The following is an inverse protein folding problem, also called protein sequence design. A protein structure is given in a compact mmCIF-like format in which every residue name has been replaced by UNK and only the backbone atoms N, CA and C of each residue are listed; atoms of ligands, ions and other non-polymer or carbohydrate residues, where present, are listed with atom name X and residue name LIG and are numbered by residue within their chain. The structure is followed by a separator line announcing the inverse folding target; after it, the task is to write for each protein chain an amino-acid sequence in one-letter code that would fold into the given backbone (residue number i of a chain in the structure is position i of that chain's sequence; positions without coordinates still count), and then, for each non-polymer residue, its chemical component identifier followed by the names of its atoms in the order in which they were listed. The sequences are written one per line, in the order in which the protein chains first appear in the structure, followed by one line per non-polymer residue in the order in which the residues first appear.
data_IF_367732760917
#
_entry.id   IF_367732760917
#
_cell.length_a   1.000
_cell.length_b   1.000
_cell.length_c   1.000
_cell.angle_alpha   90.00
_cell.angle_beta   90.00
_cell.angle_gamma   90.00
#
_symmetry.space_group_name_H-M   'P 1'
#
loop_
_entity.id
_entity.type
_entity.pdbx_description
1 polymer ?
#
# COMPACT_ATOMS: atom_id res chain seq x y z
N UNK A 1 35.36 2.17 -6.56
CA UNK A 1 35.10 1.63 -7.60
C UNK A 1 34.68 0.33 -7.98
N UNK A 2 33.02 -0.20 -7.58
CA UNK A 2 32.53 -1.20 -8.04
C UNK A 2 31.32 -1.30 -6.91
N UNK A 3 29.78 -1.45 -7.36
CA UNK A 3 29.35 -0.99 -8.28
C UNK A 3 27.56 -0.53 -8.43
N UNK A 4 27.46 0.02 -9.32
CA UNK A 4 26.19 0.40 -9.06
C UNK A 4 25.05 0.20 -8.00
N UNK A 5 24.69 0.57 -6.99
CA UNK A 5 23.20 0.26 -6.24
C UNK A 5 22.20 0.67 -7.73
N UNK A 6 21.66 -0.94 -7.09
CA UNK A 6 20.37 -0.75 -8.59
C UNK A 6 19.42 0.47 -8.41
N UNK A 7 19.76 0.60 -9.10
CA UNK A 7 18.31 1.81 -10.18
C UNK A 7 17.93 0.78 -10.93
N UNK A 8 17.26 -0.29 -10.68
CA UNK A 8 16.80 -0.98 -11.68
C UNK A 8 14.98 -1.18 -11.14
N UNK A 9 14.25 0.05 -11.02
CA UNK A 9 13.18 -0.30 -10.88
C UNK A 9 12.56 0.06 -12.65
N UNK A 10 12.07 -1.08 -13.20
CA UNK A 10 11.02 -1.60 -14.39
C UNK A 10 10.16 -0.54 -13.74
N UNK A 11 9.67 -0.06 -15.12
CA UNK A 11 8.20 1.31 -15.19
C UNK A 11 7.38 -0.45 -14.98
N UNK A 12 7.22 -0.10 -13.76
CA UNK A 12 5.86 -1.27 -13.44
C UNK A 12 4.60 -1.30 -14.37
N UNK A 13 4.66 -2.55 -15.08
CA UNK A 13 3.78 -2.31 -16.34
C UNK A 13 2.48 -2.87 -16.74
N UNK A 14 1.94 -2.91 -15.48
CA UNK A 14 0.19 -2.92 -14.64
C UNK A 14 0.50 -3.31 -13.20
N UNK A 15 -0.71 -2.72 -12.41
CA UNK A 15 -1.06 -3.27 -11.22
C UNK A 15 -0.80 -4.55 -10.80
N UNK A 16 -0.55 -5.75 -11.79
CA UNK A 16 -0.44 -7.14 -10.93
C UNK A 16 1.26 -6.89 -10.71
N UNK A 17 2.09 -6.60 -11.46
CA UNK A 17 3.40 -6.11 -11.04
C UNK A 17 3.51 -5.97 -10.07
N UNK A 18 2.81 -4.93 -9.60
CA UNK A 18 2.67 -4.44 -8.44
C UNK A 18 2.62 -4.87 -7.11
N UNK A 19 1.50 -5.60 -7.27
CA UNK A 19 1.12 -6.39 -6.73
C UNK A 19 1.97 -7.55 -6.18
N UNK A 20 2.78 -8.27 -7.10
CA UNK A 20 3.85 -9.06 -6.90
C UNK A 20 5.07 -8.52 -6.24
N UNK A 21 5.59 -7.47 -6.18
CA UNK A 21 6.56 -6.69 -5.48
C UNK A 21 6.36 -5.95 -3.91
N UNK A 22 4.62 -5.43 -4.14
CA UNK A 22 4.38 -5.68 -2.66
C UNK A 22 4.41 -6.79 -1.83
N UNK A 23 4.00 -7.77 -2.32
CA UNK A 23 3.93 -8.91 -2.00
C UNK A 23 5.62 -9.85 -1.16
N UNK A 24 6.87 -9.30 -2.45
CA UNK A 24 8.03 -10.00 -2.52
C UNK A 24 8.41 -8.83 -1.36
N UNK A 25 8.12 -7.43 -1.40
CA UNK A 25 9.30 -6.49 -0.60
C UNK A 25 8.69 -6.36 0.67
N UNK A 26 6.93 -7.03 1.38
CA UNK A 26 7.10 -6.92 2.83
C UNK A 26 6.60 -7.95 3.23
N UNK A 27 6.68 -9.12 2.34
CA UNK A 27 6.49 -10.51 3.01
C UNK A 27 6.74 -10.45 4.29
N UNK A 28 6.13 -11.19 5.16
CA UNK A 28 6.01 -11.40 6.72
C UNK A 28 7.07 -10.08 7.22
N UNK A 29 6.99 -8.75 7.03
CA UNK A 29 7.26 -6.96 7.73
C UNK A 29 6.41 -6.77 8.23
N UNK A 30 6.91 -6.29 9.20
CA UNK A 30 5.59 -5.53 9.83
C UNK A 30 5.72 -4.05 9.34
N UNK A 31 4.55 -3.75 8.86
CA UNK A 31 4.44 -2.35 8.56
C UNK A 31 3.20 -1.12 9.17
N UNK A 32 3.84 -0.03 9.56
CA UNK A 32 2.74 0.69 9.49
C UNK A 32 2.23 1.30 8.37
N UNK A 33 0.59 1.84 8.30
CA UNK A 33 -0.40 1.61 7.28
C UNK A 33 -0.80 3.24 7.78
N UNK A 34 -0.72 3.64 6.03
CA UNK A 34 -1.54 5.02 6.56
C UNK A 34 -1.68 5.34 5.07
N UNK A 35 -3.71 5.38 5.62
CA UNK A 35 -4.42 5.83 4.09
C UNK A 35 -5.02 7.09 4.26
N UNK A 36 -4.76 7.95 3.13
CA UNK A 36 -5.06 9.34 3.11
C UNK A 36 -6.03 10.01 1.71
N UNK A 37 -6.85 10.79 2.04
CA UNK A 37 -7.70 11.28 1.55
C UNK A 37 -7.32 12.73 1.02
N UNK A 38 -6.85 13.79 0.18
CA UNK A 38 -6.92 15.01 -0.55
C UNK A 38 -8.62 15.61 -0.46
N UNK A 39 -9.06 16.71 0.02
CA UNK A 39 -10.40 16.92 -0.16
C UNK A 39 -10.41 18.39 -0.75
N UNK A 40 -10.72 18.69 -1.58
CA UNK A 40 -10.64 20.07 -1.89
C UNK A 40 -12.08 20.66 -1.09
N UNK A 41 -12.23 21.73 -0.60
CA UNK A 41 -13.12 22.48 -0.26
C UNK A 41 -13.06 23.63 -0.73
N UNK A 42 -13.55 24.34 -2.01
CA UNK A 42 -13.07 25.82 -2.32
C UNK A 42 -11.51 26.12 -2.51
N UNK A 43 -11.04 27.13 -1.80
CA UNK A 43 -9.61 27.29 -2.53
C UNK A 43 -8.97 26.51 -1.57
N UNK A 44 -9.12 25.56 -0.13
CA UNK A 44 -8.60 25.03 0.36
C UNK A 44 -8.50 23.29 0.18
N UNK A 45 -7.25 22.67 0.45
CA UNK A 45 -7.03 21.38 0.29
C UNK A 45 -7.01 21.22 1.76
N UNK A 46 -7.32 20.00 1.88
CA UNK A 46 -7.38 19.07 3.33
C UNK A 46 -6.83 17.94 3.21
N UNK A 47 -6.63 17.07 3.85
CA UNK A 47 -5.52 16.02 4.24
C UNK A 47 -6.57 15.16 5.36
N UNK A 48 -7.20 14.06 4.89
CA UNK A 48 -7.95 13.34 5.52
C UNK A 48 -7.08 11.75 5.95
N UNK A 49 -7.11 11.54 7.30
CA UNK A 49 -6.68 10.20 6.94
C UNK A 49 -7.75 9.17 7.34
N UNK A 50 -7.35 8.34 6.46
CA UNK A 50 -9.08 7.29 6.53
C UNK A 50 -8.76 5.96 7.53
N UNK A 51 -7.32 5.73 7.19
CA UNK A 51 -6.74 4.35 8.39
C UNK A 51 -5.55 4.48 8.51
N UNK A 52 -5.26 4.61 9.70
CA UNK A 52 -3.80 4.68 10.42
C UNK A 52 -3.80 3.49 11.52
N UNK A 53 -2.80 2.73 11.29
CA UNK A 53 -2.52 1.28 12.25
C UNK A 53 -1.32 0.93 11.89
N UNK A 54 -0.96 -0.51 12.53
CA UNK A 54 0.45 -1.14 12.39
C UNK A 54 0.06 -2.79 12.49
N UNK A 55 0.37 -3.07 10.79
CA UNK A 55 -0.43 -4.56 10.65
C UNK A 55 1.31 -5.27 10.28
N UNK A 56 0.75 -6.62 9.47
CA UNK A 56 1.48 -7.06 8.57
C UNK A 56 1.10 -7.94 7.35
N UNK A 57 1.52 -7.54 6.13
CA UNK A 57 1.06 -7.48 4.91
C UNK A 57 0.54 -9.08 4.31
N UNK A 58 -0.43 -9.36 4.47
CA UNK A 58 -0.86 -10.73 4.46
C UNK A 58 -1.18 -11.08 2.46
N UNK A 59 -1.96 -10.55 2.04
CA UNK A 59 -2.49 -10.33 0.56
C UNK A 59 -2.45 -9.51 0.10
N UNK A 60 -2.54 -8.86 -1.14
CA UNK A 60 -2.37 -7.69 -2.20
C UNK A 60 -3.65 -8.26 -3.45
N UNK A 61 -4.46 -7.61 -3.39
CA UNK A 61 -5.15 -8.24 -4.85
C UNK A 61 -5.84 -7.15 -5.81
N UNK A 62 -6.21 -7.21 -6.53
CA UNK A 62 -6.72 -6.49 -7.67
C UNK A 62 -8.25 -6.45 -7.38
N UNK A 63 -9.03 -5.56 -7.52
CA UNK A 63 -10.77 -5.53 -7.59
C UNK A 63 -10.88 -5.22 -8.66
N UNK A 64 -11.39 -5.95 -9.38
CA UNK A 64 -12.36 -5.76 -10.73
C UNK A 64 -13.82 -5.31 -10.81
N UNK A 65 -13.93 -4.37 -11.43
CA UNK A 65 -15.68 -4.38 -11.40
C UNK A 65 -16.24 -5.05 -12.44
N UNK A 66 -17.76 -5.16 -12.37
CA UNK A 66 -18.36 -6.43 -12.88
C UNK A 66 -18.42 -6.12 -14.59
N UNK A 67 -17.43 -5.19 -14.87
CA UNK A 67 -17.23 -4.95 -16.51
C UNK A 67 -15.35 -5.75 -17.00
N UNK A 68 -14.96 -6.08 -15.59
CA UNK A 68 -13.74 -6.48 -15.96
C UNK A 68 -12.69 -5.47 -15.81
N UNK A 69 -13.15 -4.50 -15.26
CA UNK A 69 -12.00 -3.30 -14.95
C UNK A 69 -11.52 -3.36 -13.80
N UNK A 70 -10.02 -3.07 -13.50
CA UNK A 70 -9.45 -2.43 -12.37
C UNK A 70 -9.63 -1.14 -11.91
N UNK A 71 -10.23 -1.11 -10.64
CA UNK A 71 -10.86 -0.05 -9.39
C UNK A 71 -10.71 0.16 -8.61
N UNK A 72 -10.11 -0.78 -7.78
CA UNK A 72 -9.14 -0.43 -6.34
C UNK A 72 -7.79 -1.81 -6.44
N UNK A 73 -7.36 -1.29 -5.30
CA UNK A 73 -6.46 -2.25 -4.83
C UNK A 73 -6.69 -2.65 -3.24
N UNK A 74 -6.91 -3.68 -3.01
CA UNK A 74 -7.47 -4.37 -1.65
C UNK A 74 -5.82 -4.83 -0.93
N UNK A 75 -5.65 -4.50 0.05
CA UNK A 75 -4.56 -4.90 1.22
C UNK A 75 -5.38 -5.69 2.38
N UNK A 76 -5.05 -6.68 2.76
CA UNK A 76 -5.63 -7.40 3.54
C UNK A 76 -4.26 -7.07 4.63
N UNK A 77 -4.66 -6.85 6.13
CA UNK A 77 -3.31 -6.87 6.94
C UNK A 77 -4.02 -7.98 8.31
N UNK A 78 -2.85 -8.57 8.83
CA UNK A 78 -3.21 -9.22 10.16
C UNK A 78 -2.57 -8.52 10.95
N UNK A 79 -3.33 -7.58 11.69
CA UNK A 79 -2.85 -6.82 13.37
C UNK A 79 -2.47 -8.04 14.40
N UNK A 80 -1.12 -6.47 14.71
CA UNK A 80 -0.30 -6.92 15.60
C UNK A 80 -1.13 -6.61 17.13
N UNK A 81 -2.11 -6.82 16.94
CA UNK A 81 -2.73 -6.50 18.36
C UNK A 81 -3.29 -7.33 19.33
N UNK A 82 -2.23 -8.22 20.49
CA UNK A 82 -2.71 -8.52 21.41
C UNK A 82 -3.14 -10.22 21.31
N UNK A 83 -2.93 -10.94 22.04
CA UNK A 83 -3.80 -12.36 22.46
C UNK A 83 -5.16 -12.27 22.86
N UNK A 84 -6.03 -13.27 22.03
CA UNK A 84 -7.47 -13.13 22.54
C UNK A 84 -8.17 -12.45 21.75
N UNK A 85 -8.68 -12.58 20.17
CA UNK A 85 -9.77 -12.90 19.47
C UNK A 85 -8.95 -13.56 18.32
N UNK A 86 -9.69 -14.27 17.19
CA UNK A 86 -9.53 -14.56 15.71
C UNK A 86 -10.55 -13.22 15.36
N UNK A 87 -9.73 -12.14 15.10
CA UNK A 87 -10.07 -10.73 14.47
C UNK A 87 -9.76 -11.01 12.86
N UNK A 88 -10.66 -10.94 12.57
CA UNK A 88 -10.91 -10.99 11.07
C UNK A 88 -9.57 -9.85 10.69
N UNK A 89 -9.26 -10.28 9.26
CA UNK A 89 -7.83 -9.42 9.15
C UNK A 89 -8.32 -8.00 8.73
N UNK A 90 -7.75 -7.39 8.59
CA UNK A 90 -7.82 -5.64 8.61
C UNK A 90 -7.68 -5.22 7.03
N UNK A 91 -8.61 -4.67 6.24
CA UNK A 91 -8.97 -4.76 5.09
C UNK A 91 -8.85 -3.39 4.72
N UNK A 92 -7.92 -2.91 3.69
CA UNK A 92 -7.95 -1.47 3.49
C UNK A 92 -7.84 -1.38 1.69
N UNK A 93 -9.14 -1.06 1.22
CA UNK A 93 -9.27 -0.88 0.16
C UNK A 93 -9.16 0.86 -0.81
N UNK A 94 -8.15 0.93 -1.33
CA UNK A 94 -7.95 2.14 -2.09
C UNK A 94 -8.07 1.99 -3.59
N UNK A 95 -9.39 3.18 -3.65
CA UNK A 95 -9.95 3.01 -5.05
C UNK A 95 -8.68 3.15 -5.99
N UNK A 96 -8.83 3.28 -7.53
CA UNK A 96 -7.36 3.36 -8.20
C UNK A 96 -8.25 3.65 -9.83
N UNK A 97 -7.19 4.01 -10.51
CA UNK A 97 -7.34 4.51 -11.53
C UNK A 97 -5.73 4.03 -12.22
N UNK A 98 -5.96 2.96 -13.06
CA UNK A 98 -4.87 2.58 -13.50
C UNK A 98 -4.22 3.51 -14.32
N UNK A 99 -4.78 4.54 -15.40
CA UNK A 99 -4.31 5.44 -15.77
C UNK A 99 -3.67 6.70 -15.14
N UNK A 100 -3.94 6.61 -13.61
CA UNK A 100 -3.13 7.75 -13.16
C UNK A 100 -2.76 7.43 -11.79
N UNK A 101 -2.26 5.89 -11.71
CA UNK A 101 -1.63 5.41 -10.25
C UNK A 101 -0.05 5.82 -10.55
N UNK A 102 0.32 6.44 -9.63
CA UNK A 102 1.60 6.46 -9.40
C UNK A 102 2.51 6.05 -8.11
N UNK A 103 3.51 5.32 -8.33
CA UNK A 103 4.37 4.30 -7.38
C UNK A 103 5.57 5.16 -6.89
N UNK A 104 5.85 5.49 -5.69
CA UNK A 104 6.97 5.17 -5.17
C UNK A 104 7.75 4.01 -4.32
N UNK A 105 8.48 3.36 -5.05
CA UNK A 105 9.04 1.97 -4.32
C UNK A 105 10.31 2.49 -3.95
N UNK A 106 10.67 1.87 -2.12
CA UNK A 106 11.23 2.40 -1.71
C UNK A 106 11.81 0.82 -0.36
N UNK A 107 13.25 0.27 -0.30
CA UNK A 107 13.16 -0.97 0.44
C UNK A 107 12.66 -0.59 1.88
N UNK A 108 12.10 0.64 2.43
CA UNK A 108 11.81 1.01 3.53
C UNK A 108 9.67 1.24 3.56
N UNK A 109 9.65 2.26 2.64
CA UNK A 109 8.24 2.73 2.19
C UNK A 109 8.39 2.32 0.97
N UNK A 110 7.09 2.11 1.06
CA UNK A 110 6.25 2.28 -0.57
C UNK A 110 5.21 3.18 -0.62
N UNK A 111 4.84 4.27 -1.23
CA UNK A 111 3.61 4.98 -1.39
C UNK A 111 3.27 4.82 -3.03
N UNK A 112 1.61 4.72 -2.52
CA UNK A 112 1.24 4.81 -3.48
C UNK A 112 -0.04 5.38 -4.16
N UNK A 113 -0.25 6.57 -4.97
CA UNK A 113 -0.84 8.02 -5.34
C UNK A 113 -2.12 7.38 -6.28
N UNK A 114 -3.26 7.79 -6.07
CA UNK A 114 -4.60 7.54 -7.33
C UNK A 114 -5.60 8.33 -7.04
N UNK A 115 -5.46 9.18 -7.67
CA UNK A 115 -6.75 10.88 -8.05
C UNK A 115 -6.28 11.62 -6.68
N UNK A 116 -7.06 11.50 -5.74
CA UNK A 116 -6.95 11.96 -4.51
C UNK A 116 -6.50 11.18 -3.12
N UNK A 117 -5.94 9.60 -3.19
CA UNK A 117 -5.69 9.29 -2.33
C UNK A 117 -4.09 8.37 -2.31
N UNK A 118 -3.52 8.67 -1.03
CA UNK A 118 -2.72 8.16 -0.63
C UNK A 118 -2.29 7.08 -0.08
N UNK A 119 -1.94 5.73 -0.05
CA UNK A 119 -1.42 5.05 0.36
C UNK A 119 0.32 4.84 1.16
N UNK A 120 0.49 4.95 1.71
CA UNK A 120 2.15 4.80 2.44
C UNK A 120 2.28 3.36 3.23
N UNK A 121 3.27 2.16 3.33
CA UNK A 121 3.08 1.31 4.03
C UNK A 121 4.51 1.61 4.23
N UNK A 122 4.77 1.80 5.49
CA UNK A 122 6.34 1.93 6.00
C UNK A 122 7.18 0.93 6.83
N UNK A 123 8.18 0.29 6.30
CA UNK A 123 8.48 -0.68 7.22
C UNK A 123 8.64 -0.73 8.48
N UNK A 124 8.55 -1.39 9.48
CA UNK A 124 8.25 -1.02 11.43
C UNK A 124 10.11 -1.55 11.12
N UNK A 125 10.99 -1.10 12.31
CA UNK A 125 11.69 -1.99 12.84
C UNK A 125 11.57 -3.10 13.33
N UNK A 126 12.47 -4.12 13.19
CA UNK A 126 12.62 -5.44 13.61
C UNK A 126 12.62 -6.00 14.83
N UNK A 127 12.12 -5.97 15.47
CA UNK A 127 12.60 -6.05 17.11
C UNK A 127 13.74 -7.01 17.44
N UNK A 128 14.26 -6.11 18.17
CA UNK A 128 16.14 -6.86 18.96
C UNK A 128 15.24 -8.15 19.14
N UNK A 129 15.84 -9.34 18.52
CA UNK A 129 15.24 -10.50 18.72
C UNK A 129 16.52 -10.68 20.07
#
# INVERSE_FOLDING_TARGET
MTMESLEMFEPVSGLEDLVQILETLFADDRVSVRLEMQVERGESVTELVLAQFNGRLDLCDIVMSELEEEVALEFLFQEMSGPEEAEEPSAVTMPIDPQDTEVDLHEQKVTLESGSFTLTLTRLPKDPA
#
